data_IF_317740761202
#
_entry.id   IF_317740761202
#
_cell.length_a   1.000
_cell.length_b   1.000
_cell.length_c   1.000
_cell.angle_alpha   90.00
_cell.angle_beta   90.00
_cell.angle_gamma   90.00
#
_symmetry.space_group_name_H-M   'P 1'
#
loop_
_entity.id
_entity.type
_entity.pdbx_description
1 polymer ?
#
# COMPACT_ATOMS: atom_id res chain seq x y z
N UNK A 1 -10.18 -18.54 -18.77
CA UNK A 1 -11.47 -18.48 -19.07
C UNK A 1 -11.61 -17.81 -19.97
N UNK A 2 -11.86 -18.19 -21.62
CA UNK A 2 -12.07 -17.32 -22.39
C UNK A 2 -13.80 -16.69 -22.99
N UNK A 3 -13.84 -15.70 -22.13
CA UNK A 3 -14.96 -14.88 -22.58
C UNK A 3 -15.06 -14.83 -24.33
N UNK A 4 -15.99 -15.19 -24.69
CA UNK A 4 -16.26 -14.51 -26.04
C UNK A 4 -17.32 -13.86 -26.29
N UNK A 5 -17.58 -12.63 -27.05
CA UNK A 5 -18.29 -10.86 -26.97
C UNK A 5 -18.90 -11.44 -27.76
N UNK A 6 -20.06 -10.70 -27.83
CA UNK A 6 -21.27 -11.51 -28.64
C UNK A 6 -21.26 -10.35 -30.02
N UNK A 7 -21.47 -10.72 -30.91
CA UNK A 7 -21.12 -10.60 -32.59
C UNK A 7 -21.49 -9.02 -32.38
N UNK A 8 -22.60 -8.33 -31.75
CA UNK A 8 -22.76 -6.66 -31.68
C UNK A 8 -22.20 -5.96 -31.13
N UNK A 9 -21.32 -7.03 -30.04
CA UNK A 9 -20.25 -5.58 -29.17
C UNK A 9 -19.27 -6.03 -30.14
N UNK A 10 -18.99 -4.58 -30.30
CA UNK A 10 -17.53 -3.79 -31.09
C UNK A 10 -16.74 -4.46 -29.55
N UNK A 11 -15.61 -5.26 -30.22
CA UNK A 11 -14.19 -5.21 -29.54
C UNK A 11 -14.25 -4.21 -28.08
N UNK A 12 -14.54 -4.39 -26.95
CA UNK A 12 -14.03 -3.48 -26.23
C UNK A 12 -12.47 -3.22 -25.66
N UNK A 13 -12.07 -2.48 -26.66
CA UNK A 13 -10.77 -2.01 -26.56
C UNK A 13 -10.58 -1.63 -24.80
N UNK A 14 -9.87 -1.85 -24.38
CA UNK A 14 -9.53 -1.14 -22.99
C UNK A 14 -8.98 0.24 -22.94
N UNK A 15 -9.71 0.78 -21.73
CA UNK A 15 -9.47 2.47 -21.42
C UNK A 15 -11.09 3.06 -22.43
N UNK A 16 -11.72 2.55 -22.96
CA UNK A 16 -12.99 3.23 -23.78
C UNK A 16 -13.40 4.32 -22.65
N UNK A 17 -13.61 3.45 -20.77
CA UNK A 17 -14.29 4.17 -19.90
C UNK A 17 -13.06 5.35 -19.46
N UNK A 18 -12.28 5.30 -19.09
CA UNK A 18 -10.97 6.02 -18.55
C UNK A 18 -11.79 7.76 -18.78
N UNK A 19 -12.15 8.10 -19.79
CA UNK A 19 -12.37 9.17 -20.48
C UNK A 19 -14.12 9.93 -19.97
N UNK A 20 -14.88 8.55 -19.81
CA UNK A 20 -16.35 8.81 -19.94
C UNK A 20 -16.90 8.89 -18.63
N UNK A 21 -18.11 8.98 -18.42
CA UNK A 21 -18.99 9.31 -17.61
C UNK A 21 -18.45 8.29 -15.92
N UNK A 22 -18.17 7.48 -16.00
CA UNK A 22 -17.50 6.38 -15.24
C UNK A 22 -16.14 6.71 -14.68
N UNK A 23 -15.22 6.27 -15.84
CA UNK A 23 -13.48 6.88 -15.69
C UNK A 23 -13.19 7.85 -14.82
N UNK A 24 -13.45 8.61 -15.07
CA UNK A 24 -12.56 10.02 -14.42
C UNK A 24 -13.14 10.14 -12.43
N UNK A 25 -14.49 9.51 -12.61
CA UNK A 25 -14.81 9.45 -11.18
C UNK A 25 -14.29 8.25 -10.79
N UNK A 26 -14.07 7.17 -10.78
CA UNK A 26 -13.22 6.01 -10.84
C UNK A 26 -11.76 6.32 -10.48
N UNK A 27 -11.01 7.31 -11.46
CA UNK A 27 -9.71 7.68 -11.22
C UNK A 27 -9.55 8.65 -10.33
N UNK A 28 -10.92 9.84 -9.84
CA UNK A 28 -10.53 11.02 -8.93
C UNK A 28 -10.69 9.30 -7.32
N UNK A 29 -11.67 8.68 -7.04
CA UNK A 29 -11.44 7.44 -6.10
C UNK A 29 -10.60 7.17 -5.89
N UNK A 30 -9.97 6.53 -7.36
CA UNK A 30 -8.48 5.97 -6.75
C UNK A 30 -7.54 7.05 -6.38
N UNK A 31 -7.27 8.49 -6.88
CA UNK A 31 -6.38 9.56 -6.33
C UNK A 31 -6.81 9.51 -5.00
N UNK A 32 -8.32 9.78 -4.05
CA UNK A 32 -8.57 9.87 -2.85
C UNK A 32 -7.65 8.88 -2.41
N UNK A 33 -8.33 7.50 -2.33
CA UNK A 33 -8.12 6.55 -1.84
C UNK A 33 -6.10 6.61 -1.57
N UNK A 34 -5.38 6.63 -2.72
CA UNK A 34 -4.22 6.88 -2.50
C UNK A 34 -3.45 7.73 -1.71
N UNK A 35 -3.88 8.99 -1.65
CA UNK A 35 -3.49 10.05 -0.84
C UNK A 35 -4.33 10.19 0.56
N UNK A 36 -5.16 9.24 0.83
CA UNK A 36 -5.07 9.02 2.21
C UNK A 36 -3.99 7.93 2.51
N UNK A 37 -4.22 7.00 1.76
CA UNK A 37 -3.05 6.09 2.01
C UNK A 37 -1.92 6.15 2.40
N UNK A 38 -1.46 7.74 1.76
CA UNK A 38 0.01 8.08 1.64
C UNK A 38 0.06 9.04 2.80
N UNK A 39 -1.21 9.49 3.84
CA UNK A 39 -1.06 10.36 5.09
C UNK A 39 -1.44 9.36 6.20
N UNK A 40 -2.13 7.98 6.12
CA UNK A 40 -1.66 7.39 7.01
C UNK A 40 -0.27 6.63 7.19
N UNK A 41 0.21 6.31 6.40
CA UNK A 41 1.51 5.82 6.20
C UNK A 41 2.84 6.54 6.78
N UNK A 42 2.39 8.07 6.15
CA UNK A 42 3.53 9.08 6.83
C UNK A 42 3.21 9.29 8.49
N UNK A 43 2.13 9.30 8.94
CA UNK A 43 1.00 9.60 10.31
C UNK A 43 1.68 8.47 10.93
N UNK A 44 2.14 7.50 10.81
CA UNK A 44 2.46 5.96 11.11
C UNK A 44 3.95 6.26 10.97
N UNK A 45 5.15 6.54 10.35
CA UNK A 45 6.01 6.97 10.22
C UNK A 45 6.50 8.08 11.07
N UNK A 46 5.87 9.20 11.51
CA UNK A 46 5.99 10.43 12.42
C UNK A 46 5.78 9.86 14.00
N UNK A 47 4.46 9.12 14.28
CA UNK A 47 4.40 8.64 15.47
C UNK A 47 5.30 7.36 15.74
N UNK A 48 6.19 6.59 14.96
CA UNK A 48 6.92 5.58 15.12
C UNK A 48 8.24 5.65 15.28
N UNK A 49 8.57 6.86 14.34
CA UNK A 49 10.29 7.45 14.21
C UNK A 49 10.93 7.38 15.93
N UNK A 50 10.39 7.61 17.08
CA UNK A 50 11.05 7.04 18.14
C UNK A 50 10.99 6.38 19.05
N UNK A 51 10.18 5.47 18.36
CA UNK A 51 10.07 4.03 19.15
C UNK A 51 10.75 2.91 18.42
N UNK A 52 12.05 3.22 17.52
CA UNK A 52 13.37 1.96 17.68
C UNK A 52 14.48 2.79 17.94
N UNK A 53 14.44 3.45 18.54
CA UNK A 53 15.51 4.16 19.62
C UNK A 53 15.94 3.19 20.62
N UNK A 54 15.05 2.03 21.09
CA UNK A 54 15.25 2.19 22.34
C UNK A 54 15.20 -0.02 22.34
N UNK A 55 14.60 -0.32 21.13
CA UNK A 55 14.71 -1.89 20.62
C UNK A 55 16.52 -2.59 20.25
N UNK A 56 17.40 -1.39 19.98
CA UNK A 56 18.56 -1.96 19.74
C UNK A 56 19.44 -2.67 21.24
N UNK A 57 19.49 -1.43 22.05
CA UNK A 57 19.73 -1.56 23.54
C UNK A 57 19.76 -3.04 24.16
N UNK A 58 18.19 -3.67 24.21
CA UNK A 58 18.19 -4.34 25.33
C UNK A 58 18.26 -6.21 23.92
N UNK A 59 18.50 -5.98 23.01
CA UNK A 59 19.32 -6.59 21.84
C UNK A 59 20.69 -7.22 22.58
N UNK A 60 21.21 -6.20 22.70
CA UNK A 60 22.95 -6.35 22.77
C UNK A 60 23.38 -6.97 24.41
N UNK A 61 22.23 -6.17 25.26
CA UNK A 61 22.70 -6.72 26.64
C UNK A 61 21.76 -8.26 26.78
N UNK A 62 21.31 -8.69 26.44
CA UNK A 62 21.05 -10.20 26.70
C UNK A 62 21.84 -11.06 25.82
N UNK A 63 22.21 -10.60 24.55
CA UNK A 63 23.58 -11.50 24.06
C UNK A 63 24.79 -11.67 24.99
N UNK A 64 25.05 -10.51 25.39
CA UNK A 64 26.08 -10.18 26.49
C UNK A 64 26.02 -11.13 27.71
N UNK A 65 24.72 -10.88 28.41
CA UNK A 65 24.21 -12.02 29.46
C UNK A 65 24.21 -13.21 29.33
N UNK A 66 24.11 -13.74 27.93
CA UNK A 66 24.33 -15.00 28.01
C UNK A 66 25.41 -15.86 27.09
N UNK A 67 26.34 -14.88 27.01
CA UNK A 67 27.99 -15.44 26.73
C UNK A 67 28.86 -15.72 27.95
N UNK A 68 28.19 -15.04 29.08
CA UNK A 68 28.97 -14.64 30.62
C UNK A 68 28.44 -16.37 30.82
N UNK A 69 28.07 -17.07 30.94
CA UNK A 69 27.49 -18.81 30.87
C UNK A 69 28.21 -19.47 30.48
N UNK A 70 28.68 -19.41 29.95
CA UNK A 70 29.47 -20.53 28.63
C UNK A 70 31.26 -20.10 29.25
#
# INVERSE_FOLDING_TARGET
MAQRLKRWESPRNEGRNDKGRGGSARQRQKQKQMRMLKQKLKQQNDLGGNRNAEGGKKKEERTLVLSSFL
#
